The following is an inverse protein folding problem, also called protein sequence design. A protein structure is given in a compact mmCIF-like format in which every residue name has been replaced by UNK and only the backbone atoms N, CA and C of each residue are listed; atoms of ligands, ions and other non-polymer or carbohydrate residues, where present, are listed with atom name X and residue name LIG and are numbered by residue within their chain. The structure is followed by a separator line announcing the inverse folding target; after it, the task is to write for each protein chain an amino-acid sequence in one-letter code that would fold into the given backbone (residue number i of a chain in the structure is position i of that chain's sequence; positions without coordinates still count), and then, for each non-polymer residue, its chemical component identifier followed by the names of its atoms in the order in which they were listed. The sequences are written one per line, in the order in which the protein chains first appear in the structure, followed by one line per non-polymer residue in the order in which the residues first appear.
data_IF_788116542391
#
_entry.id   IF_788116542391
#
_cell.length_a   1.000
_cell.length_b   1.000
_cell.length_c   1.000
_cell.angle_alpha   90.00
_cell.angle_beta   90.00
_cell.angle_gamma   90.00
#
_symmetry.space_group_name_H-M   'P 1'
#
loop_
_entity.id
_entity.type
_entity.pdbx_description
1 polymer ?
#
# COMPACT_ATOMS: atom_id res chain seq x y z
N UNK A 1 -48.32 36.44 -4.63
CA UNK A 1 -48.05 37.77 -4.80
C UNK A 1 -47.34 38.43 -5.71
N UNK A 2 -47.09 38.43 -6.68
CA UNK A 2 -47.61 39.91 -7.89
C UNK A 2 -46.21 41.16 -7.13
N UNK A 3 -45.51 41.98 -8.01
CA UNK A 3 -45.69 42.70 -9.06
C UNK A 3 -44.38 42.49 -9.43
N UNK A 4 -43.82 42.12 -10.53
CA UNK A 4 -43.75 43.33 -12.05
C UNK A 4 -43.37 45.46 -11.53
N UNK A 5 -42.36 45.44 -12.39
CA UNK A 5 -42.58 45.72 -13.68
C UNK A 5 -41.31 46.23 -13.75
N UNK A 6 -40.34 45.94 -15.48
CA UNK A 6 -40.73 47.48 -16.67
C UNK A 6 -39.90 48.38 -16.38
N UNK A 7 -38.92 49.22 -17.21
CA UNK A 7 -39.09 49.57 -18.47
C UNK A 7 -38.02 50.52 -18.69
N UNK A 8 -37.15 49.81 -20.18
CA UNK A 8 -37.42 50.69 -21.07
C UNK A 8 -36.19 52.24 -21.71
N UNK A 9 -35.45 51.55 -22.78
CA UNK A 9 -35.34 52.29 -24.06
C UNK A 9 -34.54 54.04 -23.46
N UNK A 10 -34.05 54.47 -24.58
CA UNK A 10 -33.24 54.24 -25.64
C UNK A 10 -31.91 54.91 -26.23
N UNK A 11 -31.54 54.81 -27.58
CA UNK A 11 -30.60 55.58 -28.41
C UNK A 11 -31.39 56.76 -28.57
N UNK A 12 -30.82 57.15 -29.98
CA UNK A 12 -29.60 57.28 -30.93
C UNK A 12 -29.02 58.60 -31.01
N UNK A 13 -27.97 58.62 -32.18
CA UNK A 13 -27.99 59.63 -32.95
C UNK A 13 -26.34 59.62 -33.75
N UNK A 14 -26.56 59.87 -34.96
CA UNK A 14 -25.36 59.82 -36.28
C UNK A 14 -24.71 61.57 -36.17
N UNK A 15 -23.25 61.20 -36.38
CA UNK A 15 -22.99 62.50 -37.15
C UNK A 15 -21.78 62.67 -37.54
N UNK A 16 -21.68 62.57 -39.12
CA UNK A 16 -20.81 62.41 -40.19
C UNK A 16 -19.75 63.70 -40.12
N UNK A 17 -18.50 62.92 -40.94
CA UNK A 17 -17.43 63.35 -41.65
C UNK A 17 -17.36 64.64 -42.17
N UNK A 18 -16.41 65.60 -42.73
CA UNK A 18 -15.43 64.66 -43.58
C UNK A 18 -13.70 65.24 -43.19
N UNK A 19 -12.85 64.00 -44.15
CA UNK A 19 -11.58 64.15 -45.03
C UNK A 19 -10.24 65.24 -44.29
N UNK A 20 -9.46 64.97 -43.89
CA UNK A 20 -8.15 65.81 -45.20
C UNK A 20 -6.55 64.60 -45.57
N UNK A 21 -6.37 64.45 -46.34
CA UNK A 21 -5.51 63.34 -46.74
C UNK A 21 -4.23 64.39 -47.05
N UNK A 22 -2.76 63.60 -46.12
CA UNK A 22 -1.86 64.29 -46.42
C UNK A 22 -0.53 62.81 -46.53
N UNK A 23 -0.23 62.63 -47.66
CA UNK A 23 0.60 61.71 -48.07
C UNK A 23 2.51 62.23 -47.37
N UNK A 24 2.91 61.26 -46.86
CA UNK A 24 4.37 61.39 -46.82
C UNK A 24 5.04 60.01 -47.05
N UNK A 25 5.59 59.53 -47.50
CA UNK A 25 6.43 57.96 -47.43
C UNK A 25 7.59 57.84 -46.44
N UNK A 26 7.62 57.40 -45.68
CA UNK A 26 9.02 57.19 -44.90
C UNK A 26 8.95 55.79 -44.85
N UNK A 27 10.48 55.24 -45.85
CA UNK A 27 10.89 53.67 -45.61
C UNK A 27 11.07 53.13 -44.29
N UNK A 28 10.39 52.62 -43.56
CA UNK A 28 11.77 52.01 -42.23
C UNK A 28 11.26 50.65 -43.00
N UNK A 29 12.36 49.91 -42.45
CA UNK A 29 12.69 48.22 -42.52
C UNK A 29 11.88 48.10 -41.29
N UNK A 30 11.43 46.33 -41.37
CA UNK A 30 10.68 45.64 -40.36
C UNK A 30 12.04 45.33 -39.61
N UNK A 31 11.80 45.55 -37.91
CA UNK A 31 12.49 45.40 -36.93
C UNK A 31 11.35 43.88 -36.67
N UNK A 32 12.02 43.16 -36.48
CA UNK A 32 11.51 41.78 -36.72
C UNK A 32 11.48 41.50 -34.80
N UNK A 33 10.46 41.78 -33.69
CA UNK A 33 10.70 41.73 -32.51
C UNK A 33 10.69 40.30 -32.35
N UNK A 34 11.51 39.98 -31.54
CA UNK A 34 11.88 38.37 -30.89
C UNK A 34 10.29 38.18 -29.99
N UNK A 35 10.15 36.77 -31.36
CA UNK A 35 8.59 36.25 -30.39
C UNK A 35 9.27 35.58 -29.25
N UNK A 36 8.34 35.98 -28.00
CA UNK A 36 8.47 35.52 -26.85
C UNK A 36 7.67 34.31 -26.92
N UNK A 37 7.93 33.09 -27.22
CA UNK A 37 7.16 31.71 -26.93
C UNK A 37 7.32 31.98 -25.43
N UNK A 38 6.27 32.21 -25.26
CA UNK A 38 5.66 31.78 -24.02
C UNK A 38 5.76 30.22 -23.89
N UNK A 39 5.72 29.54 -22.57
CA UNK A 39 6.03 28.13 -22.43
C UNK A 39 4.80 27.80 -22.67
N UNK A 40 4.69 26.86 -23.67
CA UNK A 40 3.51 25.80 -23.42
C UNK A 40 2.71 25.24 -22.07
N UNK A 41 1.90 25.61 -21.58
CA UNK A 41 1.43 24.91 -20.27
C UNK A 41 1.58 23.99 -20.37
N UNK A 42 1.90 22.73 -19.25
CA UNK A 42 2.19 21.52 -19.35
C UNK A 42 0.36 21.20 -19.47
N UNK A 43 0.42 20.19 -20.77
CA UNK A 43 -0.82 18.97 -20.81
C UNK A 43 -0.87 18.24 -19.55
N UNK A 44 -2.49 18.08 -19.36
CA UNK A 44 -2.37 16.52 -18.64
C UNK A 44 -1.61 15.41 -19.28
N UNK A 45 -1.28 14.55 -18.44
CA UNK A 45 -0.55 13.12 -18.54
C UNK A 45 -1.21 12.18 -18.16
N UNK A 46 -1.28 11.26 -18.67
CA UNK A 46 -1.52 9.69 -18.65
C UNK A 46 -0.32 9.03 -18.79
N UNK A 47 0.36 8.72 -17.63
CA UNK A 47 1.38 7.70 -17.67
C UNK A 47 1.24 6.15 -17.47
N UNK A 48 1.32 5.13 -18.47
CA UNK A 48 0.59 4.29 -18.39
C UNK A 48 2.19 3.19 -17.31
N UNK A 49 1.56 2.30 -16.40
CA UNK A 49 2.19 1.48 -15.74
C UNK A 49 2.45 0.08 -16.27
N UNK A 50 2.22 0.27 -17.65
CA UNK A 50 3.08 -0.72 -18.54
C UNK A 50 4.24 -0.75 -19.29
N UNK A 51 4.66 0.80 -19.35
CA UNK A 51 5.68 1.57 -20.05
C UNK A 51 6.69 1.32 -19.03
N UNK A 52 7.97 0.68 -19.49
CA UNK A 52 9.04 0.59 -18.62
C UNK A 52 9.87 1.86 -18.18
N UNK A 53 9.83 2.98 -19.13
CA UNK A 53 10.13 4.23 -18.70
C UNK A 53 9.20 4.81 -17.71
N UNK A 54 7.95 4.73 -17.58
CA UNK A 54 7.13 5.03 -16.40
C UNK A 54 7.49 4.28 -14.84
N UNK A 55 7.72 2.88 -15.46
CA UNK A 55 7.53 1.58 -14.12
C UNK A 55 9.16 2.13 -13.83
N UNK A 56 10.79 2.64 -14.34
CA UNK A 56 11.78 3.30 -13.65
C UNK A 56 11.73 4.67 -12.96
N UNK A 57 10.90 5.04 -12.92
CA UNK A 57 10.08 6.24 -12.12
C UNK A 57 9.79 6.43 -10.97
N UNK A 58 9.44 4.99 -10.51
CA UNK A 58 8.25 4.71 -9.46
C UNK A 58 8.63 3.29 -8.90
N UNK A 59 8.51 3.69 -7.27
CA UNK A 59 8.68 2.55 -6.47
C UNK A 59 7.81 1.40 -6.14
N UNK A 60 7.56 0.43 -6.24
CA UNK A 60 6.59 -0.34 -6.08
C UNK A 60 6.92 -0.93 -4.85
N UNK A 61 6.33 -0.94 -3.44
CA UNK A 61 6.89 -2.09 -2.32
C UNK A 61 5.93 -3.02 -2.16
N UNK A 62 5.76 -4.42 -1.61
CA UNK A 62 5.33 -5.63 -1.65
C UNK A 62 5.54 -6.59 -2.96
N UNK A 63 5.19 -7.60 -2.86
CA UNK A 63 4.71 -8.14 -4.15
C UNK A 63 3.52 -7.73 -4.98
N UNK A 64 4.58 -7.48 -6.28
CA UNK A 64 3.55 -6.94 -6.96
C UNK A 64 4.33 -7.35 -8.38
N UNK A 65 3.43 -7.59 -9.62
CA UNK A 65 3.95 -7.86 -10.94
C UNK A 65 3.32 -7.48 -12.26
N UNK A 66 3.98 -7.34 -13.26
CA UNK A 66 3.01 -7.17 -14.70
C UNK A 66 1.75 -7.89 -14.78
N UNK A 67 0.60 -7.31 -15.25
CA UNK A 67 -0.66 -7.72 -15.92
C UNK A 67 -0.72 -7.02 -17.19
N UNK A 68 -2.17 -7.43 -17.96
CA UNK A 68 -2.06 -7.21 -19.25
C UNK A 68 -2.46 -5.32 -19.23
N UNK A 69 -3.03 -4.62 -18.39
CA UNK A 69 -3.16 -3.35 -18.24
C UNK A 69 -2.67 -2.70 -17.27
N UNK A 70 -1.41 -3.47 -16.38
CA UNK A 70 -0.76 -2.53 -15.19
C UNK A 70 0.32 -3.44 -14.46
N UNK A 71 -0.09 -3.31 -13.17
CA UNK A 71 0.87 -4.22 -12.38
C UNK A 71 -0.52 -4.48 -11.39
N UNK A 72 -0.60 -5.70 -10.79
CA UNK A 72 -1.06 -5.88 -9.35
C UNK A 72 -0.86 -5.27 -8.23
N UNK A 73 -1.81 -4.96 -7.26
CA UNK A 73 -1.38 -4.23 -6.45
C UNK A 73 -2.53 -5.21 -5.36
N UNK A 74 -2.00 -6.51 -4.96
CA UNK A 74 -3.31 -7.33 -4.32
C UNK A 74 -3.02 -7.37 -2.73
N UNK A 75 -2.02 -6.92 -2.37
CA UNK A 75 -1.69 -7.56 -0.71
C UNK A 75 -1.76 -5.84 0.22
N UNK A 76 -2.42 -6.24 1.16
CA UNK A 76 -2.49 -5.01 2.64
C UNK A 76 -0.97 -4.92 2.34
N UNK A 77 -1.13 -3.08 2.73
CA UNK A 77 0.60 -2.83 2.29
C UNK A 77 1.38 -2.39 1.19
N UNK A 78 0.88 -3.17 0.27
CA UNK A 78 1.26 -3.17 -1.53
C UNK A 78 1.42 -1.82 -1.06
N UNK A 79 2.32 -0.63 -1.96
CA UNK A 79 3.14 1.11 -1.47
C UNK A 79 3.38 1.23 -3.36
N UNK A 80 2.63 2.11 -3.44
CA UNK A 80 3.09 2.65 -4.98
C UNK A 80 3.66 4.02 -4.20
N UNK A 81 5.33 4.51 -4.54
CA UNK A 81 5.84 5.61 -4.34
C UNK A 81 6.25 6.12 -5.59
N UNK A 82 5.80 8.05 -5.88
CA UNK A 82 6.42 8.40 -6.93
C UNK A 82 6.90 10.15 -6.32
N UNK A 83 7.68 10.60 -7.22
CA UNK A 83 7.76 12.19 -7.18
C UNK A 83 8.01 12.92 -8.57
N UNK A 84 7.13 13.62 -8.30
CA UNK A 84 6.64 14.30 -9.60
C UNK A 84 6.87 16.36 -9.44
N UNK A 85 7.33 16.80 -10.75
CA UNK A 85 6.81 18.49 -10.69
C UNK A 85 5.94 18.24 -11.61
N UNK A 86 4.77 19.02 -10.65
CA UNK A 86 3.02 19.14 -11.41
C UNK A 86 2.40 19.68 -10.60
N UNK A 87 1.14 20.04 -10.80
CA UNK A 87 0.60 21.48 -10.37
C UNK A 87 -0.91 20.67 -11.09
N UNK A 88 -2.04 20.97 -9.74
CA UNK A 88 -3.43 20.67 -10.09
C UNK A 88 -3.79 19.52 -9.10
N UNK A 89 -4.61 18.71 -10.27
CA UNK A 89 -5.39 17.24 -9.75
C UNK A 89 -3.88 16.27 -9.93
N UNK A 90 -4.10 15.02 -8.99
CA UNK A 90 -2.89 13.92 -9.00
C UNK A 90 -3.96 13.11 -9.00
N UNK A 91 -4.08 11.97 -10.05
CA UNK A 91 -4.86 10.75 -9.78
C UNK A 91 -4.18 9.38 -10.24
N UNK A 92 -4.42 8.12 -9.59
CA UNK A 92 -4.11 7.08 -10.42
C UNK A 92 -5.40 6.40 -10.72
N UNK A 93 -5.47 5.99 -12.40
CA UNK A 93 -6.48 4.90 -12.70
C UNK A 93 -5.78 3.64 -12.63
N UNK A 94 -7.04 2.61 -11.96
CA UNK A 94 -7.11 1.36 -11.53
C UNK A 94 -8.51 0.65 -11.93
N UNK A 95 -8.10 -0.82 -12.17
CA UNK A 95 -8.81 -1.91 -11.97
C UNK A 95 -8.91 -2.47 -10.83
N UNK A 96 -10.30 -2.43 -9.86
CA UNK A 96 -10.90 -2.98 -9.18
C UNK A 96 -11.53 -4.63 -9.67
N UNK A 97 -11.23 -5.59 -8.82
CA UNK A 97 -12.07 -7.08 -9.06
C UNK A 97 -12.26 -7.26 -7.58
N UNK A 98 -12.85 -6.79 -6.97
CA UNK A 98 -13.55 -6.62 -5.55
C UNK A 98 -15.04 -6.83 -5.44
N UNK A 99 -15.30 -7.46 -3.96
CA UNK A 99 -16.28 -8.46 -3.20
C UNK A 99 -16.80 -6.87 -2.35
N UNK A 100 -16.12 -6.00 -2.16
CA UNK A 100 -15.91 -5.23 -1.07
C UNK A 100 -15.41 -3.91 -1.48
N UNK A 101 -15.54 -2.93 -0.72
CA UNK A 101 -15.14 -1.27 -1.01
C UNK A 101 -13.44 -1.52 -1.20
N UNK A 102 -12.62 -0.78 -1.99
CA UNK A 102 -10.75 -0.86 -1.47
C UNK A 102 -10.74 0.55 -0.95
N UNK A 103 -9.73 0.54 0.04
CA UNK A 103 -9.34 1.66 0.86
C UNK A 103 -7.80 1.60 0.68
N UNK A 104 -7.65 3.02 0.54
CA UNK A 104 -6.25 3.43 0.31
C UNK A 104 -6.00 4.72 1.63
N UNK A 105 -4.51 4.50 1.70
CA UNK A 105 -4.11 5.25 2.41
C UNK A 105 -2.92 6.43 1.37
N UNK A 106 -3.48 7.51 1.22
CA UNK A 106 -2.68 8.54 0.49
C UNK A 106 -2.19 9.38 1.67
N UNK A 107 -0.60 9.59 0.99
CA UNK A 107 0.16 10.50 1.49
C UNK A 107 1.04 11.66 0.33
N UNK A 108 0.95 12.55 0.60
CA UNK A 108 0.88 13.94 -0.53
C UNK A 108 2.31 15.05 0.98
N UNK A 109 3.41 15.05 0.04
CA UNK A 109 4.64 15.39 0.77
C UNK A 109 4.79 15.42 1.92
N UNK A 110 4.46 13.59 2.82
CA UNK A 110 4.38 13.33 3.94
C UNK A 110 3.25 13.81 4.51
N UNK A 111 2.15 13.96 4.22
CA UNK A 111 0.92 14.55 4.90
C UNK A 111 -0.09 13.23 4.18
N UNK A 112 -0.53 12.70 5.58
CA UNK A 112 -1.45 11.66 5.20
C UNK A 112 -3.07 12.18 4.64
N UNK A 113 -3.75 11.98 3.55
CA UNK A 113 -5.01 12.36 3.42
C UNK A 113 -6.03 11.54 4.23
N UNK A 114 -7.53 11.77 3.68
CA UNK A 114 -8.31 11.65 4.78
C UNK A 114 -8.17 9.67 3.71
N UNK A 115 -9.20 8.55 4.22
CA UNK A 115 -9.27 7.82 4.02
C UNK A 115 -9.80 7.48 2.32
N UNK A 116 -9.03 7.25 1.58
CA UNK A 116 -9.23 7.31 0.25
C UNK A 116 -9.89 6.11 -0.56
N UNK A 117 -10.62 6.08 -1.40
CA UNK A 117 -11.45 4.80 -2.11
C UNK A 117 -11.75 5.43 -3.24
N UNK A 118 -11.57 4.52 -4.67
CA UNK A 118 -12.01 4.62 -5.63
C UNK A 118 -13.26 5.26 -6.07
N UNK A 119 -12.96 6.21 -7.46
CA UNK A 119 -14.58 6.53 -7.65
C UNK A 119 -14.59 5.52 -9.31
N UNK A 120 -15.40 4.76 -9.66
CA UNK A 120 -14.87 4.13 -10.35
C UNK A 120 -13.92 3.34 -10.89
N UNK A 121 -13.03 3.63 -11.81
CA UNK A 121 -11.93 3.30 -12.20
C UNK A 121 -10.52 4.23 -11.49
N UNK A 122 -11.27 5.52 -10.79
CA UNK A 122 -10.42 6.20 -10.90
C UNK A 122 -9.88 6.83 -9.41
N UNK A 123 -8.87 6.94 -8.43
CA UNK A 123 -8.01 6.82 -7.28
C UNK A 123 -7.74 8.48 -7.09
N UNK A 124 -8.16 9.21 -6.97
CA UNK A 124 -7.97 11.03 -6.69
C UNK A 124 -6.81 10.95 -5.38
N UNK A 125 -5.97 11.07 -5.55
CA UNK A 125 -4.77 11.57 -4.64
C UNK A 125 -4.38 13.02 -4.42
N UNK A 126 -4.66 14.07 -4.76
CA UNK A 126 -5.10 15.61 -4.53
C UNK A 126 -5.32 16.05 -5.38
N UNK A 127 -5.77 17.25 -4.70
CA UNK A 127 -6.32 18.24 -6.10
C UNK A 127 -6.15 20.15 -5.64
N UNK A 128 -5.17 20.74 -6.29
CA UNK A 128 -5.07 22.35 -6.70
C UNK A 128 -3.88 22.28 -5.95
N UNK A 129 -3.13 21.08 -6.04
CA UNK A 129 -1.50 21.14 -6.08
C UNK A 129 -1.32 22.70 -6.59
N UNK A 130 -0.20 23.60 -5.72
CA UNK A 130 0.78 24.44 -6.21
C UNK A 130 1.47 23.78 -6.93
N UNK A 131 2.31 24.61 -8.42
CA UNK A 131 3.29 24.14 -9.18
C UNK A 131 4.25 24.15 -8.21
N UNK A 132 5.10 22.70 -8.27
CA UNK A 132 6.38 22.59 -7.69
C UNK A 132 6.82 20.85 -7.68
N UNK A 133 7.49 20.73 -6.68
CA UNK A 133 8.16 19.14 -6.60
C UNK A 133 7.07 18.49 -5.78
N UNK A 134 6.78 17.55 -5.70
CA UNK A 134 5.61 16.92 -4.75
C UNK A 134 5.88 15.27 -4.60
N UNK A 135 5.78 15.15 -3.84
CA UNK A 135 5.63 13.10 -3.19
C UNK A 135 4.39 12.56 -3.23
N UNK A 136 4.54 11.72 -3.47
CA UNK A 136 3.36 10.72 -3.77
C UNK A 136 3.70 9.38 -2.49
N UNK A 137 2.47 9.12 -1.86
CA UNK A 137 2.46 7.68 -1.15
C UNK A 137 1.18 7.29 -1.34
N UNK A 138 0.68 5.86 -2.29
CA UNK A 138 0.10 5.55 -1.97
C UNK A 138 0.15 3.87 -1.54
N UNK A 139 -1.33 3.71 -0.59
CA UNK A 139 -0.87 1.98 0.58
C UNK A 139 -2.16 1.49 0.19
N UNK A 140 -2.06 0.30 -0.24
CA UNK A 140 -3.49 -0.37 0.00
C UNK A 140 -3.49 -1.12 1.64
N UNK A 141 -4.62 -0.49 1.87
CA UNK A 141 -5.33 -0.60 3.43
C UNK A 141 -5.78 -2.30 3.52
N UNK A 142 -6.64 -2.09 2.48
CA UNK A 142 -7.39 -4.04 2.40
C UNK A 142 -6.70 -5.36 1.71
N UNK A 143 -7.13 -6.35 2.71
CA UNK A 143 -6.20 -7.37 2.24
C UNK A 143 -6.87 -8.45 0.82
N UNK A 144 -6.08 -8.83 0.50
CA UNK A 144 -6.73 -9.83 -1.15
C UNK A 144 -7.79 -10.19 -0.89
N UNK A 145 -8.44 -10.25 0.24
CA UNK A 145 -9.68 -11.08 0.89
C UNK A 145 -10.88 -10.28 0.20
N UNK A 146 -10.57 -9.36 -0.09
CA UNK A 146 -12.05 -8.41 -0.74
C UNK A 146 -11.57 -7.99 -2.10
N UNK A 147 -10.86 -8.47 -2.60
CA UNK A 147 -10.51 -8.34 -4.04
C UNK A 147 -9.06 -7.84 -4.45
N UNK A 148 -8.98 -7.65 -5.51
CA UNK A 148 -8.00 -7.77 -6.84
C UNK A 148 -7.55 -6.29 -7.28
N UNK A 149 -6.79 -5.45 -7.34
CA UNK A 149 -6.36 -4.52 -7.52
C UNK A 149 -5.19 -4.11 -8.49
N UNK A 150 -5.25 -3.75 -9.63
CA UNK A 150 -4.38 -3.10 -11.30
C UNK A 150 -4.29 -2.03 -10.82
N UNK A 151 -3.03 -1.53 -10.53
CA UNK A 151 -2.79 -0.03 -11.28
C UNK A 151 -2.53 0.07 -12.49
N UNK A 152 -2.96 1.08 -12.95
CA UNK A 152 -3.37 1.12 -14.75
C UNK A 152 -2.06 2.46 -15.27
N UNK A 153 -2.26 3.40 -14.46
CA UNK A 153 -1.87 4.47 -15.18
C UNK A 153 -1.63 5.72 -14.13
N UNK A 154 -0.46 6.60 -13.96
CA UNK A 154 -0.47 7.74 -12.95
C UNK A 154 -1.47 8.68 -14.33
N UNK A 155 -1.98 9.85 -13.63
CA UNK A 155 -2.46 10.74 -14.32
C UNK A 155 -2.23 12.05 -13.76
N UNK A 156 -1.37 12.97 -14.83
CA UNK A 156 -0.66 14.51 -13.58
C UNK A 156 -1.04 15.37 -14.68
N UNK A 157 -0.89 16.79 -14.30
CA UNK A 157 0.01 18.23 -15.03
C UNK A 157 1.19 18.25 -14.57
N UNK A 158 2.28 17.61 -15.49
CA UNK A 158 3.71 17.42 -15.53
C UNK A 158 4.30 16.44 -15.72
N UNK A 159 4.71 16.18 -15.08
CA UNK A 159 5.92 14.54 -14.96
C UNK A 159 7.12 14.21 -13.57
N UNK A 160 6.77 13.02 -14.10
CA UNK A 160 7.81 12.00 -13.08
C UNK A 160 8.66 12.78 -12.70
N UNK A 161 9.74 12.43 -11.66
CA UNK A 161 10.94 12.45 -11.51
C UNK A 161 11.83 11.36 -11.51
N UNK A 162 13.13 11.07 -11.26
CA UNK A 162 13.83 9.58 -10.66
C UNK A 162 12.73 8.85 -9.28
N UNK A 163 12.63 7.86 -9.68
CA UNK A 163 12.43 6.43 -8.61
C UNK A 163 12.94 6.76 -7.53
N UNK A 164 11.76 7.03 -6.63
CA UNK A 164 12.41 6.75 -4.67
C UNK A 164 13.20 6.04 -4.53
N UNK A 165 14.30 6.19 -3.78
CA UNK A 165 15.14 5.09 -3.59
C UNK A 165 14.62 4.07 -2.24
N UNK A 166 15.39 2.96 -2.72
CA UNK A 166 14.81 1.99 -1.42
C UNK A 166 15.65 2.21 -0.06
N UNK A 167 14.69 2.22 0.56
CA UNK A 167 15.03 2.25 2.12
C UNK A 167 16.22 1.15 2.69
N UNK A 168 17.35 1.06 3.61
CA UNK A 168 18.26 0.02 3.62
C UNK A 168 17.58 -1.43 3.93
N UNK A 169 16.60 -1.32 4.79
CA UNK A 169 16.27 -2.12 5.77
C UNK A 169 14.89 -2.78 4.87
N UNK A 170 14.73 -3.93 4.70
CA UNK A 170 13.75 -4.75 4.11
C UNK A 170 13.10 -5.68 4.99
N UNK A 171 11.76 -5.43 4.86
CA UNK A 171 11.19 -6.09 6.20
C UNK A 171 9.95 -6.90 5.50
N UNK A 172 10.05 -8.30 5.46
CA UNK A 172 8.77 -8.85 4.90
C UNK A 172 8.08 -9.55 6.34
N UNK A 173 6.67 -9.29 6.14
CA UNK A 173 5.70 -10.12 6.84
C UNK A 173 4.64 -11.07 6.37
N UNK A 174 4.71 -12.37 7.15
CA UNK A 174 3.73 -13.46 6.02
C UNK A 174 2.62 -13.85 7.70
N UNK A 175 1.60 -13.88 7.29
CA UNK A 175 0.40 -14.07 8.24
C UNK A 175 -1.05 -13.90 7.96
N UNK A 176 -2.02 -14.23 9.14
CA UNK A 176 -3.31 -13.91 9.03
C UNK A 176 -4.12 -12.94 8.55
N UNK A 177 -5.06 -12.85 9.25
CA UNK A 177 -5.52 -11.64 9.61
C UNK A 177 -5.31 -10.36 10.73
N UNK A 178 -4.57 -11.00 11.86
CA UNK A 178 -3.74 -10.34 12.78
C UNK A 178 -2.98 -9.41 12.00
N UNK A 179 -2.04 -10.10 11.27
CA UNK A 179 -1.21 -9.00 10.07
C UNK A 179 -1.88 -8.34 9.12
N UNK A 180 -2.86 -8.72 8.37
CA UNK A 180 -3.43 -7.62 7.84
C UNK A 180 -4.51 -6.34 8.38
N UNK A 181 -4.24 -6.62 9.95
CA UNK A 181 -5.11 -6.00 10.68
C UNK A 181 -6.80 -5.76 10.46
N UNK A 182 -7.48 -6.87 10.50
CA UNK A 182 -8.63 -7.02 10.56
C UNK A 182 -9.19 -7.13 11.32
N UNK A 183 -10.68 -6.46 11.18
CA UNK A 183 -11.41 -5.77 12.36
C UNK A 183 -10.55 -4.85 13.52
N UNK A 184 -9.81 -4.06 12.94
CA UNK A 184 -8.73 -3.03 13.43
C UNK A 184 -9.63 -1.57 13.93
N UNK A 185 -10.52 -1.62 12.85
CA UNK A 185 -11.34 0.12 12.95
C UNK A 185 -12.39 -0.03 13.53
N UNK A 186 -13.14 -1.49 14.26
CA UNK A 186 -14.32 -1.56 14.34
C UNK A 186 -14.36 -2.47 15.89
N UNK A 187 -14.63 -1.89 17.26
CA UNK A 187 -15.05 -2.45 18.93
C UNK A 187 -16.07 -3.62 18.30
N UNK A 188 -15.72 -4.70 19.33
CA UNK A 188 -16.79 -5.55 20.07
C UNK A 188 -17.74 -5.77 18.48
N UNK A 189 -17.47 -5.88 17.58
CA UNK A 189 -18.67 -6.34 16.23
C UNK A 189 -18.06 -7.16 15.86
N UNK A 190 -19.36 -8.34 15.97
CA UNK A 190 -19.07 -9.73 15.88
C UNK A 190 -18.72 -9.97 14.41
N UNK A 191 -18.68 -11.68 14.18
CA UNK A 191 -18.95 -11.87 12.50
C UNK A 191 -20.46 -12.07 12.48
N UNK A 192 -21.11 -12.03 11.05
CA UNK A 192 -19.96 -11.70 9.58
C UNK A 192 -19.98 -10.10 9.64
N UNK A 193 -20.57 -8.63 10.51
CA UNK A 193 -20.60 -7.72 10.39
C UNK A 193 -18.81 -7.22 10.20
N UNK A 194 -18.13 -7.84 11.01
CA UNK A 194 -16.92 -7.28 11.64
C UNK A 194 -15.78 -7.67 10.26
N UNK A 195 -16.84 -8.34 9.28
CA UNK A 195 -15.42 -8.53 8.33
C UNK A 195 -15.88 -7.95 7.02
N UNK A 196 -16.43 -6.77 6.99
CA UNK A 196 -16.13 -5.97 5.96
C UNK A 196 -15.47 -5.03 5.69
N UNK A 197 -14.42 -4.83 4.53
CA UNK A 197 -13.31 -4.13 4.38
C UNK A 197 -13.26 -2.55 5.16
N UNK A 198 -14.46 -1.60 5.21
CA UNK A 198 -14.38 -0.55 5.76
C UNK A 198 -14.05 -0.64 7.55
N UNK A 199 -14.19 -1.90 8.04
CA UNK A 199 -13.41 -2.22 9.41
C UNK A 199 -11.97 -2.61 9.66
N UNK A 200 -11.78 -2.40 8.28
CA UNK A 200 -9.63 -3.20 8.49
C UNK A 200 -8.81 -1.59 7.47
N UNK A 201 -8.26 -1.74 8.83
CA UNK A 201 -6.90 -0.76 8.42
C UNK A 201 -5.43 -1.29 8.19
N UNK A 202 -5.01 -2.10 7.06
CA UNK A 202 -3.37 -2.66 7.00
C UNK A 202 -2.44 -1.68 7.53
N UNK A 203 -2.89 -0.05 6.89
CA UNK A 203 -1.77 0.80 7.49
C UNK A 203 -1.08 0.96 8.93
N UNK A 204 -2.71 0.69 9.65
CA UNK A 204 -2.54 0.28 11.06
C UNK A 204 -2.65 -0.72 11.58
N UNK A 205 -1.97 -2.23 10.88
CA UNK A 205 -1.43 -3.06 12.06
C UNK A 205 -0.15 -3.09 12.60
N UNK A 206 0.32 -3.91 13.50
CA UNK A 206 1.40 -3.90 13.91
C UNK A 206 3.02 -4.26 12.99
N UNK A 207 2.17 -5.22 11.84
CA UNK A 207 3.33 -5.29 10.90
C UNK A 207 3.87 -3.76 10.14
N UNK A 208 2.53 -2.79 9.45
CA UNK A 208 2.90 -1.19 8.92
C UNK A 208 3.72 -0.64 9.93
N UNK A 209 3.28 -0.52 11.61
CA UNK A 209 3.80 0.42 12.33
C UNK A 209 5.33 0.01 12.60
N UNK A 210 5.55 -1.35 12.73
CA UNK A 210 6.88 -1.73 13.04
C UNK A 210 8.12 -1.53 11.94
N UNK A 211 7.44 -1.97 10.49
CA UNK A 211 8.18 -1.58 9.34
C UNK A 211 8.13 0.44 9.56
N UNK A 212 7.47 1.00 9.78
CA UNK A 212 7.84 3.01 10.02
C UNK A 212 8.70 3.01 10.83
N UNK A 213 8.16 2.30 12.25
CA UNK A 213 9.53 2.68 13.47
C UNK A 213 10.66 2.20 12.75
N UNK A 214 11.18 1.36 12.25
CA UNK A 214 12.36 1.16 11.57
C UNK A 214 12.92 2.21 10.51
N UNK A 215 11.83 2.53 9.51
CA UNK A 215 12.21 3.09 8.63
C UNK A 215 12.33 2.08 7.32
N UNK A 216 12.07 0.96 7.28
CA UNK A 216 12.10 -0.16 6.55
C UNK A 216 11.49 -0.36 5.47
N UNK A 217 11.22 -0.73 3.90
CA UNK A 217 10.36 -0.52 2.75
C UNK A 217 9.73 -2.24 3.66
N UNK A 218 8.71 -1.98 3.14
CA UNK A 218 8.01 -3.43 3.60
C UNK A 218 6.96 -4.19 2.36
N UNK A 219 7.04 -5.60 2.68
CA UNK A 219 6.52 -6.89 2.15
C UNK A 219 5.37 -7.43 2.96
N UNK A 220 3.72 -7.37 2.57
CA UNK A 220 3.25 -7.88 3.36
C UNK A 220 2.38 -9.26 2.52
N UNK A 221 2.50 -10.69 3.07
CA UNK A 221 1.79 -11.97 2.17
C UNK A 221 1.05 -12.19 3.06
N UNK A 222 0.37 -11.68 3.88
CA UNK A 222 -1.41 -12.30 4.63
C UNK A 222 -2.62 -12.15 4.13
N UNK A 223 -3.33 -12.67 4.71
CA UNK A 223 -4.82 -12.88 4.56
C UNK A 223 -5.24 -13.68 5.72
N UNK A 224 -6.45 -13.65 6.01
CA UNK A 224 -7.70 -13.65 7.18
C UNK A 224 -8.05 -15.31 6.52
N UNK A 225 -7.74 -15.77 8.00
CA UNK A 225 -8.19 -17.37 7.87
C UNK A 225 -7.15 -18.25 7.49
N UNK A 226 -6.07 -17.79 6.88
CA UNK A 226 -5.02 -18.59 6.76
C UNK A 226 -3.79 -19.06 7.48
N UNK A 227 -3.40 -20.54 7.90
CA UNK A 227 -2.89 -21.14 8.76
C UNK A 227 -1.07 -21.52 7.96
N UNK A 228 -0.16 -22.39 9.42
CA UNK A 228 0.81 -22.59 8.76
C UNK A 228 0.85 -23.55 7.99
N UNK A 229 0.07 -24.76 8.33
CA UNK A 229 -0.16 -25.85 7.71
C UNK A 229 -1.97 -26.48 7.51
N UNK A 230 -2.97 -25.64 7.79
CA UNK A 230 -4.35 -25.66 7.82
C UNK A 230 -5.06 -24.09 7.57
N UNK A 231 -5.79 -23.64 7.36
CA UNK A 231 -6.87 -22.82 7.18
C UNK A 231 -7.78 -22.84 8.31
N UNK A 232 -8.69 -21.90 8.62
CA UNK A 232 -9.63 -21.81 9.67
C UNK A 232 -10.93 -22.51 9.37
N UNK A 233 -11.08 -22.78 7.90
CA UNK A 233 -12.14 -23.82 6.85
C UNK A 233 -10.86 -24.30 6.04
N UNK A 234 -11.73 -25.42 5.07
CA UNK A 234 -11.43 -25.62 3.73
C UNK A 234 -11.12 -24.92 2.71
N UNK A 235 -11.77 -23.94 2.57
CA UNK A 235 -11.37 -22.44 1.47
C UNK A 235 -10.11 -21.50 1.83
N UNK A 236 -9.87 -22.09 3.10
CA UNK A 236 -8.41 -21.10 3.30
C UNK A 236 -7.18 -22.38 4.02
N UNK A 237 -6.14 -22.07 2.68
CA UNK A 237 -5.27 -23.06 2.64
C UNK A 237 -4.00 -22.67 3.36
N UNK A 238 -3.01 -23.20 3.62
CA UNK A 238 -1.95 -22.52 4.02
C UNK A 238 -1.48 -22.00 3.66
N UNK A 239 -0.05 -20.50 4.07
CA UNK A 239 0.29 -19.96 3.47
C UNK A 239 1.89 -20.53 3.10
N UNK A 240 2.58 -21.53 3.55
CA UNK A 240 3.43 -21.91 2.67
C UNK A 240 3.51 -22.32 0.76
N UNK A 241 2.24 -22.55 0.59
CA UNK A 241 2.44 -23.17 -0.72
C UNK A 241 2.23 -22.01 -1.33
N UNK A 242 1.70 -20.70 -0.81
CA UNK A 242 1.58 -19.10 -1.45
C UNK A 242 2.70 -18.99 -1.44
N UNK A 243 4.07 -19.11 -1.07
CA UNK A 243 4.78 -18.34 -0.69
C UNK A 243 5.95 -17.88 -1.84
N UNK A 244 6.03 -18.97 -2.97
CA UNK A 244 6.90 -18.57 -4.12
C UNK A 244 5.45 -17.69 -5.35
N UNK A 245 4.72 -17.13 -5.05
CA UNK A 245 4.16 -16.52 -6.07
C UNK A 245 3.84 -14.88 -6.26
N UNK A 246 3.56 -14.17 -6.62
CA UNK A 246 3.32 -12.36 -6.66
C UNK A 246 1.93 -12.59 -6.10
N UNK A 247 0.71 -13.37 -6.74
CA UNK A 247 -0.50 -13.03 -6.03
C UNK A 247 -0.76 -14.49 -6.33
N UNK A 248 -1.23 -15.53 -5.65
CA UNK A 248 -1.74 -16.75 -5.37
C UNK A 248 -3.10 -16.40 -5.80
N UNK A 249 -3.56 -15.94 -5.39
CA UNK A 249 -5.14 -15.88 -5.73
C UNK A 249 -5.62 -15.32 -6.88
N UNK A 250 -4.47 -14.94 -7.89
CA UNK A 250 -4.97 -13.75 -9.27
C UNK A 250 -4.41 -15.07 -9.87
N UNK A 251 -3.27 -15.72 -10.02
CA UNK A 251 -2.16 -16.55 -11.08
C UNK A 251 -1.35 -17.10 -10.23
N UNK A 252 -1.33 -18.33 -10.15
CA UNK A 252 -0.75 -19.45 -9.48
C UNK A 252 0.12 -19.93 -11.00
N UNK A 253 0.65 -18.78 -11.69
CA UNK A 253 2.06 -19.41 -13.23
C UNK A 253 2.67 -18.09 -12.38
N UNK A 254 2.12 -16.97 -12.16
CA UNK A 254 3.16 -16.02 -11.97
C UNK A 254 3.95 -15.99 -10.62
N UNK A 255 5.65 -16.44 -10.46
CA UNK A 255 5.98 -16.30 -9.43
C UNK A 255 6.56 -15.46 -8.82
N UNK A 256 7.06 -15.07 -7.64
CA UNK A 256 8.18 -13.69 -6.94
C UNK A 256 9.26 -14.64 -7.29
N UNK A 257 10.07 -13.58 -7.26
CA UNK A 257 11.76 -13.48 -8.26
C UNK A 257 12.68 -13.60 -7.11
N UNK A 258 11.86 -12.87 -5.51
CA UNK A 258 13.11 -12.80 -4.71
C UNK A 258 14.25 -11.89 -5.05
N UNK A 259 14.31 -11.18 -6.13
CA UNK A 259 15.34 -10.27 -6.92
C UNK A 259 15.94 -9.33 -5.33
N UNK A 260 14.84 -9.11 -4.37
CA UNK A 260 15.29 -8.36 -3.57
C UNK A 260 15.36 -9.24 -2.00
N UNK A 261 15.87 -9.58 -1.49
CA UNK A 261 15.68 -10.57 -0.14
C UNK A 261 15.71 -9.56 0.93
N UNK A 262 14.56 -10.27 2.00
CA UNK A 262 14.30 -9.76 3.25
C UNK A 262 15.67 -9.60 4.14
N UNK A 263 15.60 -8.35 4.99
CA UNK A 263 16.66 -8.62 6.03
C UNK A 263 16.09 -9.31 7.43
N UNK A 264 14.99 -9.27 7.29
CA UNK A 264 13.75 -9.74 8.76
C UNK A 264 12.70 -9.98 7.87
N UNK A 265 12.02 -11.35 8.51
CA UNK A 265 10.98 -12.16 8.03
C UNK A 265 10.01 -12.07 9.34
N UNK A 266 9.50 -11.59 9.39
CA UNK A 266 8.47 -12.19 10.40
C UNK A 266 7.45 -12.49 9.92
N UNK A 267 7.17 -13.79 10.76
CA UNK A 267 5.81 -14.95 10.65
C UNK A 267 5.08 -14.87 11.59
N UNK A 268 3.39 -14.95 11.46
CA UNK A 268 2.47 -14.70 12.52
C UNK A 268 1.70 -15.35 11.86
N UNK A 269 1.58 -16.99 12.18
CA UNK A 269 0.93 -17.88 11.66
C UNK A 269 0.52 -18.81 13.00
N UNK A 270 -0.47 -19.85 13.24
CA UNK A 270 -0.71 -20.56 14.06
C UNK A 270 -2.13 -20.52 14.81
N UNK A 271 -2.66 -19.35 14.97
CA UNK A 271 -4.06 -18.96 15.25
C UNK A 271 -5.23 -20.06 14.82
N UNK A 272 -4.97 -20.06 13.43
CA UNK A 272 -6.46 -20.38 12.59
C UNK A 272 -5.67 -22.32 12.43
N UNK A 273 -4.50 -22.51 12.94
CA UNK A 273 -3.99 -24.20 13.24
C UNK A 273 -4.76 -24.43 13.93
N UNK A 274 -4.66 -23.86 15.34
CA UNK A 274 -5.10 -24.52 16.88
C UNK A 274 -6.74 -24.00 17.06
N UNK A 275 -6.98 -23.86 16.38
CA UNK A 275 -8.65 -23.00 16.19
C UNK A 275 -9.85 -23.79 15.59
N UNK A 276 -9.05 -24.41 14.57
CA UNK A 276 -9.52 -25.87 13.98
C UNK A 276 -9.22 -27.29 14.13
N UNK A 277 -8.43 -27.22 15.62
CA UNK A 277 -8.44 -28.70 16.31
C UNK A 277 -7.22 -29.19 15.59
N UNK A 278 -5.99 -28.64 15.02
CA UNK A 278 -4.94 -28.76 14.97
C UNK A 278 -4.02 -29.19 15.98
N UNK A 279 -3.00 -29.82 15.72
CA UNK A 279 -2.29 -30.27 16.60
C UNK A 279 -1.07 -29.98 16.81
N UNK A 280 -0.55 -29.57 18.60
CA UNK A 280 0.72 -28.91 18.09
C UNK A 280 1.67 -29.71 17.97
N UNK A 281 1.79 -30.56 17.56
CA UNK A 281 3.49 -31.17 16.91
C UNK A 281 2.78 -31.22 15.24
N UNK A 282 2.06 -31.11 14.74
CA UNK A 282 1.56 -31.16 13.43
C UNK A 282 1.78 -29.07 13.27
N UNK A 283 2.04 -28.15 13.98
CA UNK A 283 1.86 -26.97 14.06
C UNK A 283 3.33 -26.68 14.03
N UNK A 284 4.13 -26.97 15.09
CA UNK A 284 5.84 -27.03 15.38
C UNK A 284 6.45 -27.81 14.36
N UNK A 285 6.00 -28.71 13.43
CA UNK A 285 6.86 -29.41 12.14
C UNK A 285 6.79 -28.55 11.60
N UNK A 286 4.95 -27.86 10.99
CA UNK A 286 4.85 -26.75 9.95
C UNK A 286 5.70 -25.63 9.81
N UNK A 287 5.56 -25.12 11.23
CA UNK A 287 6.56 -23.72 11.27
C UNK A 287 8.30 -23.75 11.23
N UNK A 288 8.45 -24.91 11.00
CA UNK A 288 10.26 -25.74 11.25
C UNK A 288 9.94 -25.45 9.61
N UNK A 289 9.73 -26.36 8.72
CA UNK A 289 9.31 -26.58 7.20
C UNK A 289 9.01 -25.02 6.71
N UNK A 290 8.58 -24.11 6.80
CA UNK A 290 8.10 -23.07 6.55
C UNK A 290 9.31 -22.07 6.90
N UNK A 291 10.23 -22.30 8.14
CA UNK A 291 10.85 -21.06 8.50
C UNK A 291 12.15 -21.72 7.30
N UNK A 292 12.14 -23.38 6.87
CA UNK A 292 13.69 -23.70 6.17
C UNK A 292 13.26 -23.16 4.58
N UNK A 293 11.46 -23.15 4.56
CA UNK A 293 11.32 -22.50 3.09
C UNK A 293 11.74 -20.96 2.93
N UNK A 294 11.45 -20.44 3.77
CA UNK A 294 11.87 -18.29 4.36
C UNK A 294 13.06 -18.63 3.80
N UNK A 295 13.87 -19.27 4.65
CA UNK A 295 15.38 -19.36 4.61
C UNK A 295 16.11 -19.92 3.38
N UNK A 296 15.99 -20.48 2.66
CA UNK A 296 16.22 -21.14 1.35
C UNK A 296 15.53 -19.63 -0.09
N UNK A 297 14.76 -18.88 0.34
CA UNK A 297 14.23 -17.62 -0.27
C UNK A 297 15.36 -16.61 0.46
N UNK A 298 15.27 -16.33 1.45
CA UNK A 298 16.44 -15.24 2.34
C UNK A 298 16.95 -15.50 2.97
N UNK A 299 18.63 -16.42 2.49
CA UNK A 299 19.38 -16.58 3.00
C UNK A 299 19.63 -16.29 4.13
N UNK A 300 20.12 -14.77 4.74
CA UNK A 300 20.87 -14.05 5.49
C UNK A 300 19.65 -13.27 6.23
N UNK A 301 18.08 -13.85 5.91
CA UNK A 301 17.77 -12.95 7.39
C UNK A 301 17.52 -13.18 8.23
N UNK A 302 17.17 -12.14 9.32
CA UNK A 302 16.82 -12.79 10.40
C UNK A 302 15.16 -13.40 10.54
N UNK A 303 14.82 -14.77 10.61
CA UNK A 303 13.74 -15.22 10.36
C UNK A 303 12.95 -15.12 12.12
N UNK A 304 11.91 -15.11 12.53
CA UNK A 304 10.97 -14.35 13.68
C UNK A 304 9.78 -14.78 13.53
N UNK A 305 9.44 -15.72 14.12
CA UNK A 305 8.04 -16.39 14.81
C UNK A 305 7.53 -15.35 15.63
N UNK A 306 6.74 -14.67 15.54
CA UNK A 306 6.21 -13.56 16.13
C UNK A 306 4.95 -14.35 16.70
N UNK A 307 4.51 -15.08 18.11
CA UNK A 307 3.57 -15.42 18.79
C UNK A 307 2.70 -14.40 19.50
N UNK A 308 1.34 -14.27 18.71
CA UNK A 308 0.47 -13.81 18.74
C UNK A 308 -1.06 -14.36 18.79
N UNK A 309 -1.49 -15.60 19.57
CA UNK A 309 -2.72 -15.80 19.34
C UNK A 309 -4.10 -15.46 19.93
N UNK A 310 -5.25 -15.40 18.89
CA UNK A 310 -5.99 -14.64 19.01
C UNK A 310 -6.86 -15.40 20.02
N UNK A 311 -7.09 -16.73 19.79
CA UNK A 311 -7.91 -17.71 20.44
C UNK A 311 -6.91 -19.26 20.88
N UNK A 312 -5.89 -18.83 20.67
CA UNK A 312 -5.20 -20.21 21.11
C UNK A 312 -3.55 -19.75 21.53
N UNK A 313 -3.10 -20.11 22.27
CA UNK A 313 -1.54 -19.46 22.13
C UNK A 313 -0.42 -20.90 22.40
N UNK A 314 0.26 -20.56 21.11
CA UNK A 314 1.35 -20.97 20.34
C UNK A 314 2.76 -20.77 20.64
N UNK A 315 3.14 -20.60 21.64
CA UNK A 315 4.17 -19.49 21.82
C UNK A 315 4.93 -20.56 22.28
N UNK A 316 5.05 -21.99 22.61
CA UNK A 316 5.88 -23.14 23.07
C UNK A 316 6.01 -23.84 21.94
N UNK A 317 4.85 -24.27 21.10
CA UNK A 317 4.98 -24.38 19.37
C UNK A 317 5.94 -23.82 18.62
N UNK A 318 6.12 -22.59 18.85
CA UNK A 318 6.82 -22.03 17.95
C UNK A 318 8.41 -22.02 18.87
N UNK A 319 8.88 -22.09 19.91
CA UNK A 319 10.06 -21.79 20.66
C UNK A 319 10.55 -23.29 20.05
N UNK A 320 9.58 -24.10 20.54
CA UNK A 320 10.20 -25.77 20.02
C UNK A 320 10.80 -25.99 18.71
N UNK A 321 10.06 -25.07 17.89
CA UNK A 321 10.30 -25.18 15.92
C UNK A 321 11.48 -24.16 16.03
N UNK A 322 11.67 -23.13 16.37
CA UNK A 322 12.94 -22.15 16.20
C UNK A 322 13.95 -23.11 16.90
N UNK A 323 14.02 -23.61 18.41
CA UNK A 323 14.97 -23.90 18.98
C UNK A 323 15.52 -25.37 18.36
N UNK A 324 14.56 -26.09 17.53
CA UNK A 324 14.98 -27.37 16.15
C UNK A 324 15.98 -27.21 15.29
N UNK A 325 15.52 -25.58 15.32
CA UNK A 325 16.29 -25.04 14.10
C UNK A 325 17.76 -24.44 14.74
N UNK A 326 17.88 -24.60 15.76
CA UNK A 326 19.55 -23.56 16.12
C UNK A 326 19.21 -22.70 16.94
N UNK A 327 18.03 -22.03 16.75
CA UNK A 327 18.01 -20.84 17.46
C UNK A 327 18.53 -19.26 17.04
N UNK A 328 18.61 -19.05 17.75
CA UNK A 328 19.52 -17.19 17.66
C UNK A 328 21.05 -17.31 16.42
N UNK A 329 21.89 -18.86 16.76
CA UNK A 329 22.81 -19.36 16.34
C UNK A 329 22.86 -19.16 14.72
N UNK A 330 22.16 -19.75 14.00
CA UNK A 330 21.44 -19.84 12.88
C UNK A 330 20.20 -18.48 12.54
N UNK A 331 19.65 -17.55 13.10
CA UNK A 331 19.22 -16.43 12.88
C UNK A 331 17.26 -16.76 12.79
N UNK A 332 17.24 -17.72 13.62
CA UNK A 332 16.02 -17.69 14.10
C UNK A 332 15.69 -17.38 14.83
N UNK A 333 14.43 -16.64 15.37
CA UNK A 333 13.78 -16.74 16.74
C UNK A 333 12.36 -16.66 16.98
N UNK A 334 12.40 -16.16 18.19
CA UNK A 334 10.58 -16.41 18.70
C UNK A 334 10.18 -15.26 19.59
N UNK A 335 9.15 -14.27 19.17
CA UNK A 335 9.52 -12.68 19.73
C UNK A 335 7.38 -13.31 20.21
N UNK A 336 7.87 -13.31 21.64
CA UNK A 336 6.23 -13.38 22.24
C UNK A 336 5.64 -11.78 21.47
N UNK A 337 4.00 -11.66 21.37
CA UNK A 337 3.47 -10.14 21.50
C UNK A 337 2.42 -10.10 22.05
N UNK A 338 2.05 -9.16 22.63
CA UNK A 338 0.85 -9.21 23.46
C UNK A 338 -0.28 -8.75 22.95
N UNK A 339 -1.11 -10.03 23.41
CA UNK A 339 -2.32 -10.19 22.15
C UNK A 339 -3.54 -10.80 23.15
N UNK A 340 -4.36 -10.03 23.42
CA UNK A 340 -5.44 -9.79 24.07
C UNK A 340 -5.63 -9.44 25.74
N UNK A 341 -6.80 -9.04 26.49
CA UNK A 341 -8.21 -8.81 25.56
C UNK A 341 -8.48 -8.86 24.58
N UNK A 342 -8.55 -9.06 23.34
CA UNK A 342 -8.69 -8.27 21.73
C UNK A 342 -10.35 -7.79 21.77
N UNK A 343 -10.25 -6.63 21.59
CA UNK A 343 -11.26 -5.50 21.53
C UNK A 343 -12.35 -4.77 20.01
N UNK A 344 -11.10 -5.72 18.70
CA UNK A 344 -11.42 -5.12 18.11
C UNK A 344 -12.70 -6.45 17.28
N UNK A 345 -12.73 -5.86 16.33
CA UNK A 345 -14.13 -6.74 14.94
C UNK A 345 -13.69 -8.23 15.56
N UNK A 346 -14.64 -8.82 15.52
CA UNK A 346 -14.42 -10.91 16.07
C UNK A 346 -13.36 -11.02 17.06
N UNK A 347 -13.24 -10.25 17.75
CA UNK A 347 -11.66 -10.10 18.74
C UNK A 347 -10.75 -10.21 18.29
N UNK A 348 -10.51 -9.58 16.74
CA UNK A 348 -9.40 -8.94 16.74
C UNK A 348 -8.57 -8.51 17.29
N UNK A 349 -7.46 -7.66 17.02
CA UNK A 349 -6.39 -6.99 18.00
C UNK A 349 -6.64 -5.68 17.32
N UNK A 350 -7.21 -4.39 18.50
CA UNK A 350 -7.82 -2.65 17.75
C UNK A 350 -5.95 -2.08 17.74
N UNK A 351 -6.29 -1.01 17.23
CA UNK A 351 -5.48 -0.22 16.55
C UNK A 351 -4.21 0.20 17.64
N UNK A 352 -4.67 0.45 18.85
CA UNK A 352 -3.45 -0.02 19.82
C UNK A 352 -2.80 -0.53 20.15
N UNK A 353 -3.93 -1.66 20.03
CA UNK A 353 -2.90 -3.35 20.25
C UNK A 353 -2.15 -3.97 19.40
N UNK A 354 -2.52 -2.97 18.30
CA UNK A 354 -1.32 -3.22 16.97
C UNK A 354 -0.28 -2.15 17.37
N UNK A 355 -0.57 -1.16 17.65
CA UNK A 355 0.66 -0.10 18.31
C UNK A 355 1.67 -0.92 19.44
N UNK A 356 0.95 -1.55 19.92
CA UNK A 356 2.16 -2.11 21.94
C UNK A 356 2.48 -3.78 20.98
N UNK A 357 1.90 -4.19 19.97
CA UNK A 357 2.40 -5.67 19.27
C UNK A 357 3.27 -5.03 18.62
N UNK A 358 3.81 -3.52 17.71
CA UNK A 358 4.73 -3.47 16.75
C UNK A 358 5.81 -2.49 17.79
N UNK A 359 5.67 -1.71 18.91
CA UNK A 359 6.41 -1.82 19.74
C UNK A 359 7.46 -2.97 20.67
N UNK A 360 6.83 -3.94 20.68
CA UNK A 360 7.08 -4.94 21.42
C UNK A 360 7.75 -6.11 20.27
N UNK A 361 7.78 -5.72 19.16
CA UNK A 361 8.47 -6.34 18.49
C UNK A 361 10.10 -5.32 17.33
N UNK A 362 9.26 -4.35 17.96
CA UNK A 362 10.79 -2.81 17.18
C UNK A 362 11.53 -3.60 18.47
N UNK A 363 11.66 -3.41 19.84
CA UNK A 363 12.38 -3.56 21.18
C UNK A 363 12.84 -5.30 20.64
N UNK A 364 11.92 -5.83 20.42
CA UNK A 364 13.11 -7.42 20.66
C UNK A 364 13.86 -7.49 19.52
N UNK A 365 13.60 -6.63 18.25
CA UNK A 365 14.51 -6.72 16.77
C UNK A 365 15.83 -5.69 17.43
N UNK A 366 15.72 -4.78 17.98
CA UNK A 366 16.68 -4.17 19.03
C UNK A 366 17.58 -4.64 19.42
N UNK A 367 16.55 -5.22 21.18
CA UNK A 367 17.79 -6.55 21.72
C UNK A 367 18.26 -7.43 21.21
N UNK A 368 18.11 -8.35 20.32
CA UNK A 368 18.88 -9.08 19.95
C UNK A 368 19.70 -8.66 18.86
N UNK A 369 19.98 -7.13 18.68
CA UNK A 369 20.92 -6.54 17.39
C UNK A 369 20.62 -7.10 15.75
N UNK A 370 18.91 -7.09 15.76
CA UNK A 370 18.85 -7.26 14.24
C UNK A 370 18.37 -5.73 13.72
N UNK A 371 18.51 -5.11 14.47
CA UNK A 371 18.51 -3.33 13.56
C UNK A 371 18.88 -2.73 14.36
N UNK A 372 19.28 -1.62 14.04
CA UNK A 372 20.06 -0.96 14.72
C UNK A 372 19.48 0.05 15.81
N UNK A 373 20.30 -0.20 17.01
CA UNK A 373 19.87 1.04 17.66
C UNK A 373 19.66 2.67 16.76
N UNK A 374 18.77 3.61 17.14
CA UNK A 374 18.29 4.60 16.81
C UNK A 374 18.41 5.35 18.09
#
# INVERSE_FOLDING_TARGET
MCIRDRSKNAAPTRGNTPTSRITTASTEAPTSSPTVTTPKEPAMSVLSLTDKAVLAKVKIQGRSGPVSSGISFDWSANTLEFQAVCEGSVSLNLKEKASDTMYYTVLVDGKEQARARSSGSRLLLAENLPKGDHTFQVVRQTESFFGQVTLCSIELKGQLKSRPADRPLYMEFLGDSITVGMGNLCLGLPAPASFYSVNQDGTKSYAYYAAQALGADISVLARSGIGAYQGWDSGNPALPPMYDYISYYRDKTARWDFSRQADIVVINLGTNDLWTGGSSSALTQAMQDFMRQVRRKNPRAAIVWAASGIMADYLDEAADAVNRLGGAAKNYYVCPLPCGPNKGGNGHPTVEQHRSMADSLVAFLRQNRLVSAS
#
